data_IF_055223354167
#
_entry.id   IF_055223354167
#
_cell.length_a   1.000
_cell.length_b   1.000
_cell.length_c   1.000
_cell.angle_alpha   90.00
_cell.angle_beta   90.00
_cell.angle_gamma   90.00
#
_symmetry.space_group_name_H-M   'P 1'
#
loop_
_entity.id
_entity.type
_entity.pdbx_description
1 polymer ?
#
# COMPACT_ATOMS: atom_id res chain seq x y z
N UNK A 1 9.23 -16.76 42.96
CA UNK A 1 9.79 -15.34 42.69
C UNK A 1 9.99 -15.54 41.13
N UNK A 2 10.93 -16.36 41.04
CA UNK A 2 11.87 -15.97 39.38
C UNK A 2 10.68 -16.23 38.21
N UNK A 3 9.62 -16.98 38.28
CA UNK A 3 8.04 -16.97 37.42
C UNK A 3 7.76 -16.19 36.83
N UNK A 4 7.40 -14.95 38.18
CA UNK A 4 6.69 -14.11 37.28
C UNK A 4 6.90 -12.72 36.74
N UNK A 5 8.67 -12.85 37.22
CA UNK A 5 9.82 -11.81 36.56
C UNK A 5 9.54 -12.33 35.03
N UNK A 6 10.03 -13.77 35.08
CA UNK A 6 9.88 -13.96 33.27
C UNK A 6 8.84 -13.75 32.88
N UNK A 7 7.72 -13.87 32.95
CA UNK A 7 6.49 -13.65 32.67
C UNK A 7 6.35 -12.20 32.27
N UNK A 8 6.36 -11.40 33.14
CA UNK A 8 6.71 -9.72 32.88
C UNK A 8 7.59 -9.46 31.46
N UNK A 9 8.64 -10.06 32.14
CA UNK A 9 9.50 -9.86 30.63
C UNK A 9 8.94 -9.92 29.08
N UNK A 10 8.02 -11.23 29.17
CA UNK A 10 8.23 -11.54 27.75
C UNK A 10 7.04 -10.87 27.32
N UNK A 11 5.89 -10.53 28.82
CA UNK A 11 4.70 -9.72 28.02
C UNK A 11 5.31 -7.98 27.39
N UNK A 12 5.99 -7.44 28.04
CA UNK A 12 6.85 -6.29 27.97
C UNK A 12 7.14 -6.21 26.58
N UNK A 13 7.40 -7.14 26.21
CA UNK A 13 8.71 -7.55 24.92
C UNK A 13 7.68 -7.42 24.30
N UNK A 14 6.55 -8.45 24.17
CA UNK A 14 5.28 -8.27 23.48
C UNK A 14 4.60 -7.05 23.30
N UNK A 15 4.77 -6.22 24.09
CA UNK A 15 4.11 -4.67 24.04
C UNK A 15 4.86 -4.04 23.07
N UNK A 16 6.43 -4.18 23.58
CA UNK A 16 7.18 -3.27 22.68
C UNK A 16 7.12 -3.96 20.80
N UNK A 17 6.79 -5.16 20.26
CA UNK A 17 7.05 -5.64 19.39
C UNK A 17 4.90 -5.16 18.73
N UNK A 18 4.33 -5.15 19.83
CA UNK A 18 3.03 -4.85 18.73
C UNK A 18 3.08 -3.22 18.37
N UNK A 19 3.45 -2.60 20.09
CA UNK A 19 3.90 -1.05 19.62
C UNK A 19 4.51 -0.44 18.25
N UNK A 20 5.96 -0.87 18.35
CA UNK A 20 6.55 -1.36 17.04
C UNK A 20 6.15 -1.16 15.92
N UNK A 21 5.08 -2.37 15.95
CA UNK A 21 4.36 -2.89 14.27
C UNK A 21 3.18 -1.51 14.30
N UNK A 22 2.56 -1.18 14.91
CA UNK A 22 1.91 -0.49 15.05
C UNK A 22 2.41 1.04 14.57
N UNK A 23 3.54 1.76 15.09
CA UNK A 23 4.15 2.58 14.95
C UNK A 23 4.62 3.01 13.42
N UNK A 24 5.40 1.53 12.88
CA UNK A 24 5.67 1.28 11.43
C UNK A 24 4.66 1.55 10.93
N UNK A 25 3.38 1.22 10.99
CA UNK A 25 2.35 0.63 9.98
C UNK A 25 1.82 2.59 9.92
N UNK A 26 2.02 3.40 11.15
CA UNK A 26 1.93 4.64 11.17
C UNK A 26 2.37 5.60 10.29
N UNK A 27 3.56 5.31 10.47
CA UNK A 27 4.59 6.02 9.57
C UNK A 27 4.30 5.74 8.32
N UNK A 28 4.59 4.55 7.49
CA UNK A 28 4.30 3.79 6.71
C UNK A 28 2.72 4.53 5.40
N UNK A 29 1.67 4.19 6.46
CA UNK A 29 0.78 4.97 6.19
C UNK A 29 0.87 6.68 5.72
N UNK A 30 1.27 7.32 6.85
CA UNK A 30 1.53 8.89 6.64
C UNK A 30 2.02 8.69 5.47
N UNK A 31 3.44 8.68 4.65
CA UNK A 31 4.14 8.33 3.64
C UNK A 31 3.28 8.41 2.68
N UNK A 32 2.56 7.36 2.85
CA UNK A 32 1.49 6.57 1.16
C UNK A 32 0.92 7.84 1.10
N UNK A 33 0.03 8.29 2.30
CA UNK A 33 -1.35 9.43 1.89
C UNK A 33 -0.66 10.49 1.31
N UNK A 34 0.80 11.15 1.81
CA UNK A 34 0.93 12.56 1.54
C UNK A 34 1.77 12.29 0.21
N UNK A 35 2.70 10.98 -0.28
CA UNK A 35 3.13 10.92 -1.24
C UNK A 35 2.18 10.57 -2.45
N UNK A 36 2.70 11.80 -3.63
CA UNK A 36 1.89 11.38 -5.14
C UNK A 36 2.71 9.96 -5.67
N UNK A 37 1.91 9.11 -6.52
CA UNK A 37 1.99 8.14 -7.56
C UNK A 37 1.78 8.42 -8.63
N UNK A 38 2.61 7.65 -9.56
CA UNK A 38 2.43 8.52 -11.06
C UNK A 38 3.46 7.55 -11.78
N UNK A 39 3.15 6.44 -12.00
CA UNK A 39 4.05 5.26 -13.01
C UNK A 39 3.15 4.35 -13.97
N UNK A 40 3.80 3.95 -15.09
CA UNK A 40 3.43 2.59 -15.55
C UNK A 40 3.54 1.51 -15.27
N UNK A 41 3.27 0.47 -15.49
CA UNK A 41 3.28 -0.51 -14.94
C UNK A 41 4.19 -1.91 -16.03
N UNK A 42 5.41 -1.77 -15.80
CA UNK A 42 6.29 -2.71 -16.68
C UNK A 42 6.00 -4.05 -16.16
N UNK A 43 5.95 -4.17 -14.65
CA UNK A 43 5.71 -5.81 -14.50
C UNK A 43 5.00 -5.79 -13.48
N UNK A 44 4.06 -7.22 -13.48
CA UNK A 44 3.06 -7.60 -12.15
C UNK A 44 3.37 -8.57 -11.46
N UNK A 45 3.67 -8.79 -10.57
CA UNK A 45 3.95 -9.73 -9.31
C UNK A 45 3.02 -10.66 -8.40
N UNK A 46 2.37 -11.82 -8.95
CA UNK A 46 1.01 -12.23 -7.59
C UNK A 46 1.63 -12.63 -6.57
N UNK A 47 1.31 -12.40 -5.59
CA UNK A 47 1.04 -12.96 -4.02
C UNK A 47 0.60 -13.91 -3.82
N UNK A 48 1.31 -14.86 -2.84
CA UNK A 48 0.07 -16.44 -2.56
C UNK A 48 -0.98 -15.81 -2.37
N UNK A 49 -1.30 -14.58 -1.91
CA UNK A 49 -3.18 -14.00 -1.00
C UNK A 49 -3.27 -13.11 -2.18
N UNK A 50 -2.85 -13.50 -3.78
CA UNK A 50 -3.53 -12.84 -4.79
C UNK A 50 -3.25 -10.98 -5.30
N UNK A 51 -2.58 -10.56 -3.74
CA UNK A 51 -1.71 -8.81 -3.73
C UNK A 51 -1.26 -9.10 -4.94
N UNK A 52 -0.95 -7.46 -5.59
CA UNK A 52 -0.40 -7.61 -6.70
C UNK A 52 1.05 -6.72 -5.92
N UNK A 53 1.97 -6.99 -6.71
CA UNK A 53 3.48 -6.15 -6.23
C UNK A 53 3.50 -5.23 -7.56
N UNK A 54 3.34 -3.82 -8.12
CA UNK A 54 3.36 -3.31 -9.61
C UNK A 54 5.04 -2.83 -9.37
N UNK A 55 5.67 -3.37 -10.54
CA UNK A 55 6.78 -2.45 -10.82
C UNK A 55 6.63 -1.62 -12.05
N UNK A 56 7.43 -0.16 -11.80
CA UNK A 56 8.01 0.67 -13.16
C UNK A 56 8.72 0.38 -14.03
N UNK A 57 9.34 1.07 -15.13
CA UNK A 57 10.18 0.45 -16.08
C UNK A 57 11.70 0.75 -15.13
N UNK A 58 12.17 1.61 -14.13
CA UNK A 58 13.10 1.39 -13.46
C UNK A 58 13.59 -0.02 -12.67
N UNK A 59 12.32 -0.85 -12.36
CA UNK A 59 12.38 -1.72 -11.53
C UNK A 59 11.92 -1.76 -9.96
N UNK A 60 11.32 -0.19 -9.79
CA UNK A 60 10.89 -0.07 -8.65
C UNK A 60 9.93 -0.57 -7.80
N UNK A 61 10.12 -1.31 -6.90
CA UNK A 61 8.87 -2.03 -6.74
C UNK A 61 7.71 -1.09 -5.52
N UNK A 62 6.62 -1.17 -6.40
CA UNK A 62 5.21 -0.57 -5.63
C UNK A 62 4.55 -1.38 -4.98
N UNK A 63 4.48 -2.01 -3.67
CA UNK A 63 3.65 -1.88 -2.44
C UNK A 63 3.16 -1.48 -1.86
N UNK A 64 1.58 -1.51 -1.49
CA UNK A 64 1.09 -0.22 -0.77
C UNK A 64 1.10 -0.59 0.59
N UNK A 65 0.90 0.18 1.50
CA UNK A 65 0.16 0.54 2.86
C UNK A 65 -1.29 0.25 3.29
N UNK A 66 -1.88 0.93 2.74
CA UNK A 66 -3.28 1.62 2.52
C UNK A 66 -4.12 1.15 1.62
N UNK A 67 -3.31 0.60 0.35
CA UNK A 67 -4.35 0.40 -1.02
C UNK A 67 -4.04 -1.62 -1.16
N UNK A 68 -4.96 -2.04 -1.31
CA UNK A 68 -4.99 -2.99 -1.69
C UNK A 68 -5.81 -3.04 -3.48
N UNK A 69 -4.24 -3.60 -4.11
CA UNK A 69 -4.97 -4.17 -5.48
C UNK A 69 -4.65 -5.39 -5.40
N UNK A 70 -5.79 -6.14 -5.72
CA UNK A 70 -5.46 -8.05 -5.99
C UNK A 70 -5.56 -7.92 -7.22
N UNK A 71 -5.61 -9.50 -8.03
CA UNK A 71 -5.61 -10.50 -8.66
C UNK A 71 -6.91 -9.55 -9.61
N UNK A 72 -7.94 -9.48 -9.00
CA UNK A 72 -9.58 -9.68 -9.54
C UNK A 72 -9.90 -7.74 -10.43
N UNK A 73 -8.81 -7.09 -10.21
CA UNK A 73 -8.78 -5.66 -10.71
C UNK A 73 -7.95 -6.17 -11.86
N UNK A 74 -7.70 -7.09 -12.53
CA UNK A 74 -7.74 -7.69 -13.86
C UNK A 74 -6.70 -6.38 -14.86
N UNK A 75 -5.91 -5.74 -13.77
CA UNK A 75 -4.15 -4.83 -14.31
C UNK A 75 -3.71 -5.55 -15.26
N UNK A 76 -2.80 -4.40 -15.86
CA UNK A 76 -2.01 -5.68 -17.52
C UNK A 76 -0.55 -4.53 -17.69
N UNK A 77 0.32 -5.16 -17.78
CA UNK A 77 1.77 -4.41 -18.38
C UNK A 77 0.97 -3.34 -19.03
N UNK A 78 1.59 -2.19 -19.10
CA UNK A 78 1.43 -1.11 -19.60
C UNK A 78 -0.03 -0.03 -19.47
N UNK A 79 -0.59 -0.37 -18.36
CA UNK A 79 -1.52 0.31 -17.40
C UNK A 79 -1.13 1.23 -16.45
N UNK A 80 -1.54 2.41 -15.98
CA UNK A 80 -0.95 2.94 -15.40
C UNK A 80 -1.48 3.26 -13.94
N UNK A 81 -0.84 3.61 -13.16
CA UNK A 81 -1.04 4.04 -11.22
C UNK A 81 -0.83 5.67 -11.12
N UNK A 82 -2.17 6.52 -10.16
CA UNK A 82 -2.16 7.32 -10.21
C UNK A 82 -2.70 7.86 -8.83
N UNK A 83 -1.97 8.47 -7.96
CA UNK A 83 -2.62 9.30 -6.92
C UNK A 83 -2.03 10.27 -7.13
N UNK A 84 -2.88 11.52 -6.48
CA UNK A 84 -1.83 12.97 -6.38
C UNK A 84 -1.59 12.69 -4.57
N UNK A 85 -0.85 13.74 -4.72
CA UNK A 85 -0.34 13.84 -2.81
C UNK A 85 -1.25 14.62 -2.54
N UNK A 86 -1.55 13.61 -1.27
CA UNK A 86 -2.78 13.95 -0.22
C UNK A 86 -4.16 13.73 -1.07
N UNK A 87 -4.15 12.95 -1.75
CA UNK A 87 -5.55 12.29 -2.84
C UNK A 87 -6.23 11.21 -1.86
N UNK A 88 -7.05 10.90 -1.41
CA UNK A 88 -8.07 9.92 -0.43
C UNK A 88 -7.56 8.52 -1.21
N UNK A 89 -7.96 8.32 -2.63
CA UNK A 89 -7.99 7.47 -3.85
C UNK A 89 -6.71 7.41 -4.51
N UNK A 90 -6.51 6.46 -4.80
CA UNK A 90 -5.57 5.60 -5.67
C UNK A 90 -6.61 5.26 -6.99
N UNK A 91 -5.77 5.35 -8.29
CA UNK A 91 -6.56 5.41 -9.42
C UNK A 91 -5.87 4.67 -10.48
N UNK A 92 -6.72 3.26 -11.07
CA UNK A 92 -5.95 2.72 -11.97
C UNK A 92 -6.45 2.99 -12.91
N UNK A 93 -5.81 2.79 -14.39
CA UNK A 93 -6.08 3.58 -15.51
C UNK A 93 -5.35 2.70 -16.85
N UNK A 94 -6.51 2.27 -17.70
CA UNK A 94 -6.32 1.53 -18.84
C UNK A 94 -5.50 2.40 -20.14
N UNK A 95 -4.66 1.61 -20.12
CA UNK A 95 -4.48 1.85 -22.20
C UNK A 95 -4.94 1.30 -22.76
N UNK A 96 -6.24 2.15 -24.03
CA UNK A 96 -6.84 1.89 -25.13
C UNK A 96 -5.24 1.28 -26.67
N UNK A 97 -6.70 0.62 -27.18
CA UNK A 97 -5.68 0.36 -28.62
C UNK A 97 -5.22 1.53 -29.29
N UNK A 98 -5.94 2.88 -29.24
CA UNK A 98 -5.34 3.99 -29.55
C UNK A 98 -4.38 4.68 -28.60
N UNK A 99 -3.80 4.25 -28.01
CA UNK A 99 -2.25 4.24 -26.97
C UNK A 99 -3.25 5.54 -25.63
N UNK A 100 -4.40 5.82 -25.79
CA UNK A 100 -4.73 6.94 -24.73
C UNK A 100 -5.16 6.45 -23.39
N UNK A 101 -4.94 6.69 -22.28
CA UNK A 101 -5.27 6.15 -21.08
C UNK A 101 -6.69 6.93 -20.51
N UNK A 102 -7.53 5.43 -19.97
CA UNK A 102 -8.49 5.95 -19.33
C UNK A 102 -8.98 5.23 -17.96
N UNK A 103 -9.64 6.19 -17.39
CA UNK A 103 -9.87 5.81 -15.72
C UNK A 103 -10.56 4.39 -15.81
N UNK A 104 -10.14 2.98 -15.77
CA UNK A 104 -10.54 2.31 -15.32
C UNK A 104 -11.14 2.04 -13.49
N UNK A 105 -10.28 2.00 -12.93
CA UNK A 105 -10.62 1.93 -10.74
C UNK A 105 -10.28 3.02 -10.17
N UNK A 106 -11.30 2.97 -9.58
CA UNK A 106 -11.04 3.99 -8.01
C UNK A 106 -10.69 2.62 -6.98
N UNK A 107 -9.58 2.78 -6.04
CA UNK A 107 -9.05 1.98 -5.21
C UNK A 107 -9.38 2.93 -3.88
N UNK A 108 -10.04 2.66 -2.85
CA UNK A 108 -10.66 2.92 -1.81
C UNK A 108 -9.35 2.92 -0.80
N UNK A 109 -8.93 3.68 0.43
CA UNK A 109 -8.17 2.96 1.15
C UNK A 109 -8.27 2.03 2.24
N UNK A 110 -7.73 0.76 2.79
CA UNK A 110 -8.31 -0.09 3.38
C UNK A 110 -7.24 -0.64 4.39
N UNK A 111 -6.48 0.53 5.12
CA UNK A 111 -5.25 0.56 5.96
C UNK A 111 -5.81 1.24 7.54
N UNK A 112 -4.99 0.21 8.11
CA UNK A 112 -5.80 0.77 9.57
C UNK A 112 -5.77 2.20 10.00
N UNK A 113 -4.99 3.17 9.41
CA UNK A 113 -5.23 4.63 9.83
C UNK A 113 -5.99 5.42 8.55
N UNK A 114 -6.73 6.30 9.22
CA UNK A 114 -7.50 7.20 8.57
C UNK A 114 -7.16 8.14 7.45
N UNK A 115 -6.90 8.51 6.08
CA UNK A 115 -6.60 9.24 5.51
C UNK A 115 -6.62 10.80 6.12
N UNK A 116 -7.45 10.91 6.58
CA UNK A 116 -8.11 12.18 7.39
C UNK A 116 -7.00 12.90 8.59
N UNK A 117 -6.33 11.66 9.27
CA UNK A 117 -5.50 12.07 10.18
C UNK A 117 -4.12 12.78 9.19
N UNK A 118 -3.83 12.57 8.15
CA UNK A 118 -2.99 12.60 7.89
C UNK A 118 -2.96 14.07 6.42
N UNK A 119 -3.92 13.98 5.82
CA UNK A 119 -4.05 14.83 4.81
C UNK A 119 -5.83 15.74 4.94
N UNK A 120 -5.63 17.03 5.27
CA UNK A 120 -7.17 17.89 5.33
C UNK A 120 -7.43 18.44 3.97
#
# INVERSE_FOLDING_TARGET
MKKTTIQAIIVIKMFFIVFFTIANTFVNSRKEFIEGYYFVINKIRVTPTKRLILYNKEGKEFLFWNYSIMLEERLSVGDSVFKAPCSEFLYLYKKNNKGEYGKFQKISPSGLFSYKWFCK
#
